data_IF_239110828793
#
_entry.id   IF_239110828793
#
_cell.length_a   1.000
_cell.length_b   1.000
_cell.length_c   1.000
_cell.angle_alpha   90.00
_cell.angle_beta   90.00
_cell.angle_gamma   90.00
#
_symmetry.space_group_name_H-M   'P 1'
#
loop_
_entity.id
_entity.type
_entity.pdbx_description
1 polymer ?
#
# COMPACT_ATOMS: atom_id res chain seq x y z
N UNK A 1 -2.92 -1.93 5.35
CA UNK A 1 -4.24 -2.20 6.12
C UNK A 1 -5.50 -3.34 5.64
N UNK A 2 -5.45 -2.65 4.58
CA UNK A 2 -6.68 -3.56 3.44
C UNK A 2 -5.71 -4.47 3.02
N UNK A 3 -4.76 -4.44 2.25
CA UNK A 3 -3.82 -4.98 1.98
C UNK A 3 -3.43 -6.02 2.74
N UNK A 4 -3.03 -5.54 4.15
CA UNK A 4 -2.52 -6.57 5.07
C UNK A 4 -3.09 -7.57 5.10
N UNK A 5 -4.67 -7.27 5.22
CA UNK A 5 -5.42 -8.46 6.31
C UNK A 5 -5.79 -9.10 5.00
N UNK A 6 -6.06 -8.65 3.51
CA UNK A 6 -5.93 -9.83 2.60
C UNK A 6 -5.00 -10.73 2.56
N UNK A 7 -3.92 -10.09 2.56
CA UNK A 7 -2.56 -11.10 2.47
C UNK A 7 -2.42 -11.74 3.71
N UNK A 8 -2.13 -11.50 4.76
CA UNK A 8 -2.01 -12.54 6.12
C UNK A 8 -3.05 -13.36 6.26
N UNK A 9 -4.56 -12.92 6.18
CA UNK A 9 -5.71 -13.77 5.74
C UNK A 9 -5.57 -14.81 4.50
N UNK A 10 -4.30 -14.73 3.96
CA UNK A 10 -4.56 -15.69 2.45
C UNK A 10 -5.86 -15.50 1.89
N UNK A 11 -6.57 -14.30 1.04
CA UNK A 11 -7.56 -14.25 0.80
C UNK A 11 -7.29 -13.35 -0.46
N UNK A 12 -6.17 -13.09 -0.91
CA UNK A 12 -6.18 -12.95 -2.75
C UNK A 12 -4.19 -13.23 -2.86
N UNK A 13 -3.55 -13.02 -3.73
CA UNK A 13 -2.28 -12.70 -4.46
C UNK A 13 -1.89 -11.36 -4.65
N UNK A 14 -1.19 -10.98 -4.34
CA UNK A 14 -0.62 -10.09 -4.82
C UNK A 14 0.33 -9.67 -5.98
N UNK A 15 0.22 -8.75 -7.00
CA UNK A 15 1.38 -9.00 -7.94
C UNK A 15 1.25 -7.34 -8.18
N UNK A 16 2.84 -7.21 -8.32
CA UNK A 16 3.14 -5.72 -8.93
C UNK A 16 4.01 -5.38 -7.75
N UNK A 17 4.58 -4.60 -7.02
CA UNK A 17 5.42 -3.92 -5.83
C UNK A 17 4.75 -3.81 -4.68
N UNK A 18 5.96 -3.57 -4.09
CA UNK A 18 5.79 -3.74 -2.33
C UNK A 18 4.91 -2.26 -2.17
N UNK A 19 3.60 -2.34 -1.86
CA UNK A 19 2.97 -0.95 -1.35
C UNK A 19 3.82 -0.21 -0.19
N UNK A 20 3.59 1.29 -0.56
CA UNK A 20 3.83 2.42 0.62
C UNK A 20 3.12 2.53 1.78
N UNK A 21 3.92 2.65 2.90
CA UNK A 21 3.50 3.28 3.73
C UNK A 21 4.62 2.00 4.78
N UNK A 22 3.31 1.43 5.54
CA UNK A 22 3.48 0.29 6.69
C UNK A 22 2.80 -0.93 6.70
N UNK A 23 3.12 -1.72 6.69
CA UNK A 23 2.21 -3.25 6.62
C UNK A 23 1.30 -3.24 8.07
N UNK A 24 2.26 -2.65 9.32
CA UNK A 24 1.25 -2.90 10.31
C UNK A 24 0.35 -1.85 10.67
N UNK A 25 0.36 -1.08 9.70
CA UNK A 25 -0.92 0.02 10.06
C UNK A 25 -0.56 1.57 10.06
N UNK A 26 -1.38 2.48 9.89
CA UNK A 26 -1.24 4.09 10.01
C UNK A 26 -1.65 4.48 11.30
N UNK A 27 -1.13 5.92 11.59
CA UNK A 27 -1.62 6.67 12.17
C UNK A 27 -2.17 7.36 11.74
N UNK A 28 -3.26 7.40 11.30
CA UNK A 28 -4.28 8.06 10.19
C UNK A 28 -5.67 8.37 10.21
N UNK A 29 -5.95 7.43 11.34
CA UNK A 29 -7.93 7.08 11.80
C UNK A 29 -8.50 8.84 11.94
N UNK A 30 -7.64 9.66 12.90
CA UNK A 30 -8.52 10.56 12.61
C UNK A 30 -7.35 11.98 12.14
N UNK A 31 -7.62 13.21 11.45
CA UNK A 31 -6.29 13.83 10.85
C UNK A 31 -7.07 15.56 10.99
N UNK A 32 -6.98 15.50 12.24
CA UNK A 32 -7.88 17.27 12.82
C UNK A 32 -7.17 18.10 11.84
N UNK A 33 -7.45 18.99 11.23
CA UNK A 33 -6.48 20.33 10.07
C UNK A 33 -6.26 21.51 11.77
N UNK A 34 -5.21 21.34 11.80
CA UNK A 34 -4.74 22.46 13.09
C UNK A 34 -3.95 24.21 12.24
N UNK A 35 -4.54 25.17 12.82
CA UNK A 35 -3.86 26.01 12.34
C UNK A 35 -2.78 26.64 13.15
N UNK A 36 -1.64 26.67 12.63
CA UNK A 36 -0.68 27.28 13.86
C UNK A 36 -0.83 28.25 14.25
N UNK A 37 -0.22 28.85 15.08
CA UNK A 37 -0.69 30.52 15.69
C UNK A 37 0.39 31.13 14.79
N UNK A 38 1.28 30.60 15.01
CA UNK A 38 2.32 31.86 14.08
C UNK A 38 2.66 31.72 12.93
N UNK A 39 2.76 30.45 12.31
CA UNK A 39 2.82 30.32 10.84
C UNK A 39 1.94 30.44 9.76
N UNK A 40 0.37 30.13 10.87
CA UNK A 40 -0.55 29.74 10.01
C UNK A 40 -0.88 28.84 9.25
N UNK A 41 -0.02 28.14 9.38
CA UNK A 41 -0.06 26.68 8.64
C UNK A 41 -1.27 26.01 8.72
N UNK A 42 -1.95 25.18 7.84
CA UNK A 42 -2.79 24.42 8.06
C UNK A 42 -2.15 22.65 8.24
N UNK A 43 -1.98 22.53 9.52
CA UNK A 43 -1.10 21.41 9.58
C UNK A 43 -2.08 20.33 9.70
N UNK A 44 -1.84 18.66 9.24
CA UNK A 44 -2.92 17.62 9.77
C UNK A 44 -1.67 16.73 10.42
N UNK A 45 -2.37 16.36 11.29
CA UNK A 45 -1.43 15.10 11.68
C UNK A 45 -2.27 13.76 12.29
N UNK A 46 -1.97 13.08 12.56
CA UNK A 46 -2.40 11.59 12.86
C UNK A 46 -2.27 11.35 14.32
N UNK A 47 -3.78 11.56 14.88
CA UNK A 47 -4.59 11.15 16.57
C UNK A 47 -4.73 9.63 16.60
N UNK A 48 -5.37 9.07 15.27
CA UNK A 48 -5.43 8.05 15.86
C UNK A 48 -4.71 6.91 15.34
N UNK A 49 -4.33 5.76 16.10
CA UNK A 49 -4.35 4.44 15.41
C UNK A 49 -4.93 3.35 15.12
N UNK A 50 -4.65 3.04 13.89
CA UNK A 50 -5.16 1.84 12.94
C UNK A 50 -4.58 1.03 12.39
N UNK A 51 -4.99 -0.39 13.39
CA UNK A 51 -4.04 -1.75 12.84
C UNK A 51 -4.75 -2.51 12.43
N UNK A 52 -4.16 -3.20 11.06
CA UNK A 52 -4.71 -4.51 10.56
C UNK A 52 -5.04 -5.68 11.84
N UNK A 53 -6.54 -6.33 11.41
CA UNK A 53 -6.90 -7.48 12.48
C UNK A 53 -5.33 -8.49 12.23
N UNK A 54 -4.75 -9.05 11.17
CA UNK A 54 -3.42 -9.72 11.40
C UNK A 54 -2.62 -8.48 11.70
N UNK A 55 -1.77 -9.04 12.49
CA UNK A 55 -0.35 -8.62 12.89
C UNK A 55 0.82 -9.50 12.27
N UNK A 56 1.83 -8.29 11.75
CA UNK A 56 3.04 -8.28 10.98
C UNK A 56 4.35 -8.54 11.25
N UNK A 57 5.08 -9.05 11.72
CA UNK A 57 6.16 -8.75 12.37
C UNK A 57 7.65 -7.64 11.34
N UNK A 58 7.31 -7.88 10.30
CA UNK A 58 8.11 -6.63 9.48
C UNK A 58 7.58 -5.49 9.54
N UNK A 59 8.88 -4.69 10.15
CA UNK A 59 8.41 -3.25 10.74
C UNK A 59 9.31 -1.98 9.93
N UNK A 60 8.70 -1.35 9.12
CA UNK A 60 9.62 -0.54 8.52
C UNK A 60 9.36 -0.39 6.74
N UNK A 61 8.24 -1.66 6.26
CA UNK A 61 7.72 -1.82 5.29
C UNK A 61 6.71 -2.33 4.77
N UNK A 62 5.99 -1.84 3.71
CA UNK A 62 5.16 -2.09 2.99
C UNK A 62 4.23 -3.49 3.02
N UNK A 63 3.55 -3.92 2.20
CA UNK A 63 2.87 -4.78 2.23
C UNK A 63 3.76 -5.72 0.54
N UNK A 64 4.74 -7.06 0.70
CA UNK A 64 5.21 -7.19 -0.47
C UNK A 64 3.98 -8.43 -1.16
N UNK A 65 4.55 -7.54 -2.47
CA UNK A 65 3.65 -8.81 -3.39
C UNK A 65 4.07 -10.52 -3.49
N UNK A 66 3.13 -11.37 -3.87
CA UNK A 66 3.35 -12.59 -3.72
C UNK A 66 3.97 -12.79 -5.14
N UNK A 67 4.12 -12.23 -6.00
CA UNK A 67 4.36 -12.16 -7.62
C UNK A 67 4.78 -10.72 -7.90
N UNK A 68 5.94 -10.24 -7.61
CA UNK A 68 7.08 -9.32 -7.98
C UNK A 68 7.08 -8.74 -9.59
N UNK A 69 6.52 -7.56 -10.12
CA UNK A 69 5.95 -6.96 -11.20
C UNK A 69 6.57 -5.84 -11.64
N UNK A 70 7.51 -5.19 -11.74
CA UNK A 70 8.12 -4.10 -12.24
C UNK A 70 7.95 -3.84 -13.15
N UNK A 71 7.81 -2.36 -13.68
CA UNK A 71 7.35 -1.61 -14.91
C UNK A 71 8.43 -0.89 -15.06
N UNK A 72 8.82 -1.20 -16.64
CA UNK A 72 10.17 -0.69 -16.95
C UNK A 72 9.63 0.54 -17.93
N UNK A 73 10.22 1.37 -18.46
CA UNK A 73 10.65 2.81 -18.72
C UNK A 73 9.46 2.16 -20.02
N UNK A 74 10.42 1.40 -21.03
CA UNK A 74 9.82 0.91 -21.81
C UNK A 74 8.48 0.69 -22.25
N UNK A 75 8.26 0.10 -21.16
CA UNK A 75 6.23 -0.26 -21.06
C UNK A 75 5.46 1.45 -20.47
N UNK A 76 6.43 2.26 -19.87
CA UNK A 76 5.68 3.57 -19.47
C UNK A 76 5.35 3.96 -21.23
N UNK A 77 6.86 4.10 -21.63
CA UNK A 77 6.51 5.16 -22.83
C UNK A 77 5.55 4.13 -24.15
N UNK A 78 5.44 2.77 -24.01
CA UNK A 78 4.72 2.29 -24.96
C UNK A 78 3.03 2.02 -24.44
N UNK A 79 2.90 2.62 -23.03
CA UNK A 79 1.55 2.20 -22.45
C UNK A 79 1.05 0.90 -22.33
N UNK A 80 2.14 0.08 -22.17
CA UNK A 80 1.98 -1.47 -21.61
C UNK A 80 1.84 -1.56 -20.42
N UNK A 81 0.81 -2.31 -19.72
CA UNK A 81 0.65 -2.73 -18.34
C UNK A 81 1.56 -3.82 -18.48
N UNK A 82 2.09 -4.39 -17.72
CA UNK A 82 3.36 -5.54 -17.53
C UNK A 82 2.52 -6.69 -16.30
N UNK A 83 1.71 -5.55 -15.19
CA UNK A 83 0.93 -6.34 -14.19
C UNK A 83 -0.27 -6.52 -14.48
N UNK A 84 -0.80 -5.88 -15.74
CA UNK A 84 -2.41 -6.48 -15.81
C UNK A 84 -1.88 -7.84 -16.75
N UNK A 85 -1.05 -7.99 -17.93
CA UNK A 85 -0.54 -9.08 -18.57
C UNK A 85 -0.54 -10.48 -17.86
N UNK A 86 0.49 -10.11 -16.67
CA UNK A 86 0.67 -10.95 -16.04
C UNK A 86 -0.39 -11.30 -15.37
N UNK A 87 -1.19 -11.03 -14.79
CA UNK A 87 -2.70 -11.39 -14.12
C UNK A 87 -3.87 -12.18 -15.45
N UNK A 88 -3.94 -11.61 -16.22
CA UNK A 88 -4.42 -11.97 -17.72
C UNK A 88 -3.83 -13.10 -17.89
N UNK A 89 -2.86 -13.71 -18.02
CA UNK A 89 -2.12 -14.93 -18.11
C UNK A 89 -2.31 -16.11 -17.29
N UNK A 90 -2.38 -15.48 -15.68
CA UNK A 90 -2.55 -15.90 -14.63
C UNK A 90 -3.44 -16.74 -14.31
N UNK A 91 -4.83 -15.79 -14.95
CA UNK A 91 -6.15 -16.34 -14.62
C UNK A 91 -7.20 -17.29 -15.74
N UNK A 92 -6.33 -17.12 -16.96
CA UNK A 92 -6.56 -17.83 -18.49
C UNK A 92 -6.22 -19.06 -18.47
N UNK A 93 -5.58 -19.82 -17.25
CA UNK A 93 -5.27 -21.04 -17.67
C UNK A 93 -5.92 -21.74 -16.49
#
# INVERSE_FOLDING_TARGET
MIATNLKAGKRAIFVGEETGGAAGGTVAGSLPVLKLPNSHLCWRFGLMNVKPYFQVAEEGRGVMPDVPVVRSIDDVITGKDPVMDKVLKSIGN
#
